data_IF_963763584898
#
_entry.id   IF_963763584898
#
_cell.length_a   1.000
_cell.length_b   1.000
_cell.length_c   1.000
_cell.angle_alpha   90.00
_cell.angle_beta   90.00
_cell.angle_gamma   90.00
#
_symmetry.space_group_name_H-M   'P 1'
#
loop_
_entity.id
_entity.type
_entity.pdbx_description
1 polymer ?
#
# COMPACT_ATOMS: atom_id res chain seq x y z
N UNK A 1 30.04 -17.00 11.59
CA UNK A 1 30.79 -17.03 9.95
C UNK A 1 29.13 -16.27 9.23
N UNK A 2 29.30 -14.67 9.35
CA UNK A 2 28.58 -13.98 8.03
C UNK A 2 28.95 -14.30 6.70
N UNK A 3 27.66 -15.01 6.39
CA UNK A 3 28.09 -14.91 4.72
C UNK A 3 28.10 -14.26 4.35
N UNK A 4 28.52 -13.08 4.04
CA UNK A 4 28.47 -11.75 3.28
C UNK A 4 28.03 -12.33 1.61
N UNK A 5 26.64 -12.07 1.19
CA UNK A 5 26.03 -11.83 0.00
C UNK A 5 26.78 -10.77 -0.18
N UNK A 6 28.24 -11.14 -1.47
CA UNK A 6 28.38 -10.08 -2.60
C UNK A 6 27.27 -10.20 -3.69
N UNK A 7 26.48 -9.59 -3.74
CA UNK A 7 25.27 -9.55 -4.75
C UNK A 7 26.59 -8.76 -6.03
N UNK A 8 26.76 -9.44 -6.85
CA UNK A 8 27.45 -8.85 -7.90
C UNK A 8 26.44 -8.51 -8.84
N UNK A 9 26.54 -7.12 -9.05
CA UNK A 9 25.53 -6.50 -9.89
C UNK A 9 25.93 -6.60 -11.22
N UNK A 10 25.27 -7.75 -11.59
CA UNK A 10 25.16 -8.38 -12.83
C UNK A 10 24.19 -7.22 -14.18
N UNK A 11 25.13 -6.93 -15.13
CA UNK A 11 24.74 -5.92 -16.07
C UNK A 11 23.30 -5.96 -16.34
N UNK A 12 22.54 -4.49 -16.64
CA UNK A 12 21.62 -3.74 -16.67
C UNK A 12 20.74 -5.21 -17.62
N UNK A 13 19.70 -5.57 -17.43
CA UNK A 13 18.98 -6.69 -17.79
C UNK A 13 17.51 -5.29 -18.67
N UNK A 14 17.14 -5.15 -20.00
CA UNK A 14 16.60 -4.56 -20.46
C UNK A 14 14.91 -5.01 -20.18
N UNK A 15 14.87 -6.07 -20.36
CA UNK A 15 14.06 -6.93 -20.21
C UNK A 15 13.13 -6.85 -18.85
N UNK A 16 13.77 -6.96 -17.39
CA UNK A 16 13.91 -6.67 -16.37
C UNK A 16 13.26 -5.48 -15.99
N UNK A 17 13.94 -4.18 -16.83
CA UNK A 17 13.24 -3.17 -16.26
C UNK A 17 11.94 -2.74 -17.29
N UNK A 18 11.83 -3.51 -18.69
CA UNK A 18 10.86 -3.21 -19.18
C UNK A 18 9.49 -4.04 -18.50
N UNK A 19 10.02 -5.15 -18.09
CA UNK A 19 8.68 -5.66 -17.67
C UNK A 19 9.51 -6.57 -16.10
N UNK A 20 9.07 -5.22 -14.82
CA UNK A 20 9.38 -5.85 -13.60
C UNK A 20 9.00 -7.19 -13.07
N UNK A 21 9.44 -7.57 -12.15
CA UNK A 21 8.84 -8.61 -11.73
C UNK A 21 7.90 -8.19 -10.07
N UNK A 22 7.24 -8.77 -9.52
CA UNK A 22 5.94 -8.52 -8.75
C UNK A 22 6.52 -8.47 -7.34
N UNK A 23 8.06 -7.86 -7.16
CA UNK A 23 8.32 -7.65 -5.87
C UNK A 23 9.44 -6.45 -5.65
N UNK A 24 8.85 -5.86 -6.90
CA UNK A 24 9.38 -4.36 -7.68
C UNK A 24 8.19 -3.33 -7.89
N UNK A 25 7.01 -4.43 -7.14
CA UNK A 25 5.82 -3.74 -7.61
C UNK A 25 4.72 -2.65 -6.21
N UNK A 26 4.81 -1.79 -6.79
CA UNK A 26 4.97 -0.67 -5.48
C UNK A 26 3.52 -1.30 -4.59
N UNK A 27 3.26 -0.86 -2.82
CA UNK A 27 3.34 -1.05 -2.31
C UNK A 27 2.11 0.04 -1.71
N UNK A 28 1.10 0.03 -1.29
CA UNK A 28 -0.01 1.69 -0.61
C UNK A 28 -0.23 0.87 0.64
N UNK A 29 -0.22 1.80 1.19
CA UNK A 29 -1.36 1.75 2.54
C UNK A 29 -1.76 3.18 2.91
N UNK A 30 -3.31 3.17 3.66
CA UNK A 30 -3.79 3.85 3.68
C UNK A 30 -4.64 3.72 4.91
N UNK A 31 -4.83 5.05 6.44
CA UNK A 31 -5.23 5.22 7.10
C UNK A 31 -6.60 5.02 6.59
N UNK A 32 -7.30 4.80 7.29
CA UNK A 32 -9.31 4.72 7.50
C UNK A 32 -9.38 5.95 8.40
N UNK A 33 -9.29 7.12 8.21
CA UNK A 33 -9.99 8.55 8.80
C UNK A 33 -11.40 8.63 8.67
N UNK A 34 -12.20 7.93 7.79
CA UNK A 34 -13.68 8.51 7.61
C UNK A 34 -14.20 6.84 7.29
N UNK A 35 -15.48 6.84 7.69
CA UNK A 35 -16.17 5.61 7.13
C UNK A 35 -16.47 5.75 5.27
N UNK A 36 -16.30 5.02 4.75
CA UNK A 36 -16.28 4.51 3.30
C UNK A 36 -17.05 3.44 2.99
N UNK A 37 -17.77 3.48 2.24
CA UNK A 37 -19.09 2.38 1.63
C UNK A 37 -18.14 1.61 1.05
N UNK A 38 -18.77 0.70 0.89
CA UNK A 38 -18.41 -0.60 -0.36
C UNK A 38 -18.23 -0.59 -1.04
N UNK A 39 -19.02 0.61 -1.96
CA UNK A 39 -18.64 0.59 -3.50
C UNK A 39 -17.55 1.38 -3.82
N UNK A 40 -17.51 2.46 -3.04
CA UNK A 40 -16.09 3.15 -2.90
C UNK A 40 -14.60 2.01 -2.59
N UNK A 41 -14.82 1.29 -1.62
CA UNK A 41 -13.71 0.59 -1.60
C UNK A 41 -13.35 -0.40 -2.76
N UNK A 42 -14.42 -1.14 -3.32
CA UNK A 42 -14.54 -2.11 -4.30
C UNK A 42 -13.79 -0.81 -5.58
N UNK A 43 -14.45 0.45 -6.05
CA UNK A 43 -13.84 0.79 -6.79
C UNK A 43 -12.04 1.56 -6.79
N UNK A 44 -11.84 1.65 -5.36
CA UNK A 44 -10.05 1.57 -4.70
C UNK A 44 -9.71 0.71 -5.46
N UNK A 45 -10.17 -0.71 -4.67
CA UNK A 45 -9.69 -1.72 -5.12
C UNK A 45 -9.77 -2.10 -6.74
N UNK A 46 -10.16 -2.32 -7.88
CA UNK A 46 -10.08 -1.70 -8.63
C UNK A 46 -9.41 -0.97 -9.04
N UNK A 47 -9.42 -0.31 -8.70
CA UNK A 47 -7.90 1.05 -9.78
C UNK A 47 -6.85 0.46 -9.55
N UNK A 48 -6.36 0.31 -8.00
CA UNK A 48 -5.40 -0.43 -7.85
C UNK A 48 -4.94 -1.50 -8.43
N UNK A 49 -5.51 -2.69 -8.77
CA UNK A 49 -5.02 -3.48 -9.42
C UNK A 49 -4.89 -3.13 -11.25
N UNK A 50 -5.65 -2.39 -11.45
CA UNK A 50 -4.83 -2.06 -12.89
C UNK A 50 -3.97 -0.50 -12.73
N UNK A 51 -3.60 -0.66 -11.50
CA UNK A 51 -2.17 0.54 -11.34
C UNK A 51 -1.18 -0.52 -11.25
N UNK A 52 -1.48 -2.27 -10.70
CA UNK A 52 -0.22 -2.80 -10.93
C UNK A 52 0.22 -2.92 -9.23
N UNK A 53 -0.46 -2.14 -8.27
CA UNK A 53 -0.16 -1.98 -7.07
C UNK A 53 -0.30 -3.73 -6.60
N UNK A 54 0.97 -4.32 -5.74
CA UNK A 54 1.10 -5.54 -5.15
C UNK A 54 0.21 -5.77 -3.95
N UNK A 55 0.13 -4.56 -3.01
CA UNK A 55 -0.43 -5.05 -1.54
C UNK A 55 -1.06 -3.66 -1.30
N UNK A 56 -2.16 -3.83 -0.42
CA UNK A 56 -2.81 -2.59 -0.07
C UNK A 56 -2.96 -3.25 1.44
N UNK A 57 -2.71 -1.92 2.35
CA UNK A 57 -2.91 -2.17 3.78
C UNK A 57 -3.93 -0.95 4.21
N UNK A 58 -4.69 -1.56 5.18
CA UNK A 58 -5.79 -0.50 5.80
C UNK A 58 -5.42 -0.64 7.23
N UNK A 59 -4.64 1.07 7.59
CA UNK A 59 -4.41 1.13 8.90
C UNK A 59 -5.28 1.80 9.72
N UNK A 60 -5.49 1.02 11.13
CA UNK A 60 -6.96 2.00 11.62
C UNK A 60 -6.08 3.28 11.93
N UNK A 61 -6.87 4.41 12.04
CA UNK A 61 -6.42 5.92 12.94
C UNK A 61 -6.14 5.24 14.56
N UNK A 62 -5.07 5.92 14.94
CA UNK A 62 -4.74 5.95 16.57
C UNK A 62 -5.77 6.92 17.22
N UNK A 63 -5.76 6.21 17.98
CA UNK A 63 -7.44 6.13 19.09
C UNK A 63 -7.11 7.95 19.47
N UNK A 64 -6.13 8.50 19.67
CA UNK A 64 -6.00 9.65 19.92
C UNK A 64 -6.16 10.97 18.81
N UNK A 65 -6.53 10.28 17.68
CA UNK A 65 -6.59 11.39 16.86
C UNK A 65 -8.13 11.07 15.96
N UNK A 66 -8.63 10.06 16.67
CA UNK A 66 -10.31 9.71 16.26
C UNK A 66 -11.03 11.30 16.33
N UNK A 67 -11.84 11.70 15.68
CA UNK A 67 -13.24 12.48 16.38
C UNK A 67 -13.40 11.64 17.67
N UNK A 68 -13.37 12.60 18.14
CA UNK A 68 -13.91 12.47 19.73
C UNK A 68 -15.17 13.19 19.79
N UNK A 69 -16.82 12.46 19.65
CA UNK A 69 -17.74 12.72 19.26
C UNK A 69 -17.80 13.91 20.34
N UNK A 70 -18.35 15.16 19.64
CA UNK A 70 -18.38 16.52 20.53
C UNK A 70 -20.08 15.61 20.52
N UNK A 71 -20.14 15.52 22.12
CA UNK A 71 -21.45 15.59 22.67
C UNK A 71 -21.74 17.26 22.42
N UNK A 72 -22.47 17.45 21.59
CA UNK A 72 -23.81 18.36 21.69
C UNK A 72 -24.71 18.39 22.41
N UNK A 73 -24.72 18.95 23.77
CA UNK A 73 -25.64 18.63 24.89
C UNK A 73 -26.95 19.19 23.74
N UNK A 74 -27.94 19.00 23.28
CA UNK A 74 -29.07 19.56 23.03
C UNK A 74 -30.23 19.10 24.66
#
# INVERSE_FOLDING_TARGET
MIKSIKKSYTSFDPTEFSSPNAEFAPVYSRIRNAPVSKEETDGQLYRFVRLGIKAFYILPMLKDFRPTRATIDI
#
